data_IF_487662182460
#
_entry.id   IF_487662182460
#
_cell.length_a   1.000
_cell.length_b   1.000
_cell.length_c   1.000
_cell.angle_alpha   90.00
_cell.angle_beta   90.00
_cell.angle_gamma   90.00
#
_symmetry.space_group_name_H-M   'P 1'
#
loop_
_entity.id
_entity.type
_entity.pdbx_description
1 polymer ?
#
# COMPACT_ATOMS: atom_id res chain seq x y z
N UNK A 1 25.06 -46.27 -48.10
CA UNK A 1 26.23 -46.15 -47.62
C UNK A 1 26.22 -46.25 -46.13
N UNK A 2 26.60 -46.78 -45.22
CA UNK A 2 26.17 -46.73 -43.90
C UNK A 2 26.89 -46.13 -42.94
N UNK A 3 26.59 -45.59 -42.34
CA UNK A 3 27.07 -44.71 -41.24
C UNK A 3 27.04 -45.48 -39.38
N UNK A 4 28.21 -45.97 -38.83
CA UNK A 4 28.26 -46.58 -37.88
C UNK A 4 27.79 -45.43 -36.63
N UNK A 5 26.86 -45.44 -35.42
CA UNK A 5 27.32 -44.35 -34.49
C UNK A 5 27.18 -45.45 -33.31
N UNK A 6 28.08 -45.21 -32.48
CA UNK A 6 28.70 -45.95 -30.76
C UNK A 6 27.75 -45.59 -29.91
N UNK A 7 27.72 -46.45 -29.06
CA UNK A 7 27.01 -46.11 -27.81
C UNK A 7 27.54 -45.04 -26.77
N UNK A 8 26.25 -44.21 -26.20
CA UNK A 8 27.04 -43.10 -25.01
C UNK A 8 26.25 -43.59 -24.03
N UNK A 9 26.35 -43.95 -22.74
CA UNK A 9 26.57 -44.36 -21.33
C UNK A 9 25.16 -43.60 -20.64
N UNK A 10 24.44 -44.21 -20.17
CA UNK A 10 23.33 -43.64 -19.10
C UNK A 10 23.49 -43.57 -18.23
N UNK A 11 23.79 -42.04 -17.72
CA UNK A 11 23.89 -41.73 -16.22
C UNK A 11 22.07 -41.19 -15.97
N UNK A 12 21.70 -41.89 -14.73
CA UNK A 12 20.26 -41.43 -13.98
C UNK A 12 20.39 -40.08 -13.18
N UNK A 13 19.83 -38.80 -13.61
CA UNK A 13 18.93 -38.01 -12.80
C UNK A 13 19.27 -37.30 -11.57
N UNK A 14 19.99 -35.86 -11.47
CA UNK A 14 19.21 -35.65 -10.86
C UNK A 14 18.21 -34.73 -10.83
N UNK A 15 17.00 -34.47 -9.81
CA UNK A 15 16.08 -33.70 -10.50
C UNK A 15 16.03 -32.15 -9.94
N UNK A 16 15.86 -31.45 -10.56
CA UNK A 16 15.59 -30.12 -10.43
C UNK A 16 14.04 -29.44 -10.86
N UNK A 17 13.02 -29.46 -10.27
CA UNK A 17 11.74 -28.73 -10.30
C UNK A 17 12.10 -27.72 -11.27
N UNK A 18 11.55 -28.51 -12.38
CA UNK A 18 10.62 -26.80 -13.96
C UNK A 18 9.46 -27.54 -14.20
N UNK A 19 8.33 -26.81 -14.24
CA UNK A 19 7.07 -26.90 -14.45
C UNK A 19 5.95 -26.55 -13.37
N UNK A 20 5.10 -25.56 -14.02
CA UNK A 20 4.38 -25.20 -15.65
C UNK A 20 3.88 -23.80 -15.10
N UNK A 21 3.93 -22.53 -15.43
CA UNK A 21 3.18 -22.29 -16.76
C UNK A 21 3.73 -20.74 -16.91
N UNK A 22 4.33 -20.89 -18.68
CA UNK A 22 3.60 -19.93 -19.44
C UNK A 22 2.91 -18.66 -19.21
N UNK A 23 3.70 -17.45 -19.91
CA UNK A 23 3.31 -16.45 -20.65
C UNK A 23 4.05 -16.06 -21.59
N UNK A 24 4.27 -16.21 -22.92
CA UNK A 24 4.67 -15.80 -23.84
C UNK A 24 3.62 -14.77 -24.52
N UNK A 25 3.37 -14.19 -24.56
CA UNK A 25 2.39 -12.83 -24.90
C UNK A 25 3.23 -11.98 -26.03
N UNK A 26 3.40 -12.48 -27.08
CA UNK A 26 3.72 -11.49 -28.31
C UNK A 26 3.02 -10.71 -28.51
N UNK A 27 3.64 -9.19 -28.19
CA UNK A 27 2.31 -8.27 -28.86
C UNK A 27 3.48 -7.72 -29.77
N UNK A 28 2.42 -7.20 -30.89
CA UNK A 28 3.00 -6.66 -32.13
C UNK A 28 3.26 -5.46 -32.16
N UNK A 29 4.14 -4.73 -32.10
CA UNK A 29 4.61 -3.32 -32.29
C UNK A 29 3.97 -3.01 -33.46
N UNK A 30 4.08 -1.03 -33.71
CA UNK A 30 3.85 -0.27 -34.19
C UNK A 30 1.95 0.00 -34.78
N UNK A 31 1.77 1.04 -33.92
CA UNK A 31 0.83 1.96 -33.82
C UNK A 31 1.26 3.22 -33.27
N UNK A 32 2.35 4.51 -33.69
CA UNK A 32 2.69 5.20 -32.61
C UNK A 32 1.37 6.29 -32.64
N UNK A 33 1.01 6.74 -31.56
CA UNK A 33 0.68 8.17 -30.87
C UNK A 33 1.42 8.72 -30.62
N UNK A 34 2.08 9.58 -31.07
CA UNK A 34 2.91 10.52 -30.68
C UNK A 34 3.13 11.29 -29.05
N UNK A 35 2.53 10.74 -28.39
CA UNK A 35 2.99 10.69 -27.01
C UNK A 35 4.38 10.19 -26.61
N UNK A 36 4.99 10.73 -26.01
CA UNK A 36 6.09 10.31 -25.81
C UNK A 36 6.18 10.95 -23.72
N UNK A 37 5.46 9.59 -23.40
CA UNK A 37 6.28 9.80 -21.79
C UNK A 37 6.83 9.96 -21.39
N UNK A 38 7.13 11.01 -21.11
CA UNK A 38 9.16 10.93 -20.33
C UNK A 38 8.87 9.93 -18.75
N UNK A 39 9.47 8.86 -18.89
CA UNK A 39 9.08 7.74 -18.15
C UNK A 39 10.04 7.69 -16.82
N UNK A 40 10.76 9.28 -16.58
CA UNK A 40 11.52 9.77 -15.67
C UNK A 40 11.79 10.51 -14.75
N UNK A 41 10.41 10.83 -14.19
CA UNK A 41 10.37 11.84 -12.96
C UNK A 41 9.30 11.50 -12.08
N UNK A 42 8.94 9.71 -11.63
CA UNK A 42 9.06 9.65 -10.61
C UNK A 42 9.97 9.91 -9.63
N UNK A 43 10.04 10.86 -8.39
CA UNK A 43 11.17 11.10 -7.26
C UNK A 43 11.07 9.35 -7.01
N UNK A 44 12.17 8.69 -6.77
CA UNK A 44 12.60 7.72 -6.36
C UNK A 44 13.44 8.24 -5.32
N UNK A 45 12.22 8.28 -3.52
CA UNK A 45 12.93 8.46 -2.58
C UNK A 45 12.40 7.16 -2.41
N UNK A 46 13.19 5.97 -1.98
CA UNK A 46 13.28 4.95 -1.87
C UNK A 46 12.28 4.70 0.16
N UNK A 47 11.70 4.09 0.02
CA UNK A 47 10.99 2.87 0.74
C UNK A 47 10.05 1.65 0.35
N UNK A 48 10.48 0.73 0.58
CA UNK A 48 9.36 -0.27 0.69
C UNK A 48 7.58 0.38 0.84
N UNK A 49 6.49 -0.44 0.20
CA UNK A 49 5.28 0.24 0.06
C UNK A 49 4.85 0.47 0.84
N UNK A 50 4.83 1.54 2.01
CA UNK A 50 3.98 1.76 3.22
C UNK A 50 3.31 3.12 2.66
N UNK A 51 2.05 2.44 3.02
CA UNK A 51 1.22 3.92 3.16
C UNK A 51 1.60 4.96 3.54
N UNK A 52 1.84 6.56 3.71
CA UNK A 52 2.18 7.48 4.41
C UNK A 52 1.36 7.73 6.05
N UNK A 53 1.81 7.30 6.91
CA UNK A 53 1.10 7.26 8.02
C UNK A 53 1.49 8.44 8.95
N UNK A 54 0.53 9.02 9.53
CA UNK A 54 -0.25 9.88 10.24
C UNK A 54 0.34 10.14 11.25
N UNK A 55 0.88 11.50 11.56
CA UNK A 55 1.58 11.59 12.85
C UNK A 55 1.19 12.78 13.62
N UNK A 56 0.58 11.26 15.02
CA UNK A 56 -0.81 12.22 15.68
C UNK A 56 0.50 13.12 16.91
N UNK A 57 1.53 13.14 17.17
CA UNK A 57 2.25 13.53 18.02
C UNK A 57 2.53 14.98 17.78
N UNK A 58 2.42 15.20 16.43
CA UNK A 58 2.13 16.77 16.10
C UNK A 58 0.56 17.78 16.64
N UNK A 59 -0.45 16.98 17.06
CA UNK A 59 -1.27 17.67 17.27
C UNK A 59 -1.73 17.71 18.61
N UNK A 60 -2.25 19.50 18.79
CA UNK A 60 -2.63 19.79 20.08
C UNK A 60 -3.08 18.98 20.90
N UNK A 61 -2.96 18.74 22.29
CA UNK A 61 -3.42 18.88 23.19
C UNK A 61 -5.20 18.78 23.23
N UNK A 62 -5.25 19.81 22.81
CA UNK A 62 -6.86 20.51 22.70
C UNK A 62 -7.80 19.29 21.50
N UNK A 63 -6.60 19.26 20.31
CA UNK A 63 -7.52 18.75 19.29
C UNK A 63 -7.20 16.92 19.96
N UNK A 64 -6.48 16.25 20.36
CA UNK A 64 -6.11 15.13 20.60
C UNK A 64 -7.87 15.06 21.69
N UNK A 65 -8.12 15.78 22.71
CA UNK A 65 -9.07 15.76 23.69
C UNK A 65 -10.23 15.80 22.69
N UNK A 66 -10.42 16.79 22.07
CA UNK A 66 -12.17 17.09 20.99
C UNK A 66 -12.25 15.55 20.36
N UNK A 67 -11.25 15.15 19.93
CA UNK A 67 -11.38 13.69 19.40
C UNK A 67 -11.51 12.49 20.13
N UNK A 68 -11.26 12.65 21.98
CA UNK A 68 -11.76 11.39 22.42
C UNK A 68 -13.05 11.61 23.12
N UNK A 69 -13.35 13.08 23.37
CA UNK A 69 -14.67 13.25 23.42
C UNK A 69 -15.39 12.99 22.32
N UNK A 70 -15.54 13.62 21.26
CA UNK A 70 -16.10 13.37 19.95
C UNK A 70 -16.95 11.91 19.79
N UNK A 71 -15.37 10.92 20.24
CA UNK A 71 -15.62 9.28 19.61
C UNK A 71 -15.82 8.87 20.57
N UNK A 72 -15.91 9.41 22.01
CA UNK A 72 -16.10 8.56 23.05
C UNK A 72 -14.80 7.54 23.71
N UNK A 73 -13.79 7.91 23.46
CA UNK A 73 -13.06 6.99 23.50
C UNK A 73 -12.44 6.33 25.02
N UNK A 74 -12.39 5.26 25.23
CA UNK A 74 -12.29 4.53 26.72
C UNK A 74 -10.67 4.99 27.04
N UNK A 75 -11.33 5.04 28.98
CA UNK A 75 -9.68 4.52 29.29
C UNK A 75 -8.99 6.36 29.45
N UNK A 76 -9.59 7.52 28.76
CA UNK A 76 -9.11 8.82 29.56
C UNK A 76 -9.78 9.35 30.30
N UNK A 77 -9.19 10.14 31.15
CA UNK A 77 -9.33 11.31 31.93
C UNK A 77 -9.18 12.32 32.30
N UNK A 78 -9.82 13.12 32.80
CA UNK A 78 -9.44 14.58 32.41
C UNK A 78 -8.15 14.94 32.45
N UNK A 79 -7.41 14.65 33.65
CA UNK A 79 -5.77 14.75 33.94
C UNK A 79 -5.10 13.66 33.46
N UNK A 80 -5.01 12.82 31.84
CA UNK A 80 -4.44 12.14 31.17
C UNK A 80 -3.48 13.02 30.33
N UNK A 81 -1.97 12.72 30.46
CA UNK A 81 -1.35 13.22 29.89
C UNK A 81 -1.25 13.52 28.10
N UNK A 82 -0.30 14.04 27.62
CA UNK A 82 -0.10 14.00 26.15
C UNK A 82 -0.38 12.82 25.63
N UNK A 83 0.58 11.88 25.82
CA UNK A 83 1.24 10.86 26.00
C UNK A 83 0.45 9.93 25.50
N UNK A 84 -0.78 9.51 26.90
CA UNK A 84 -1.62 8.75 26.70
C UNK A 84 -2.73 9.22 25.69
N UNK A 85 -3.31 10.53 26.08
CA UNK A 85 -4.34 10.89 24.68
C UNK A 85 -3.87 9.99 23.23
N UNK A 86 -2.68 10.50 22.74
CA UNK A 86 -1.87 10.01 21.51
C UNK A 86 -1.98 8.46 21.59
N UNK A 87 -1.55 7.56 22.34
CA UNK A 87 -1.78 6.09 22.44
C UNK A 87 -3.13 5.79 22.23
N UNK A 88 -4.21 6.49 23.10
CA UNK A 88 -5.39 5.70 22.57
C UNK A 88 -6.16 6.48 21.94
N UNK A 89 -6.13 8.24 21.28
CA UNK A 89 -6.58 7.89 19.85
C UNK A 89 -5.49 7.18 18.29
N UNK A 90 -4.17 6.87 18.48
CA UNK A 90 -3.65 6.35 17.67
C UNK A 90 -4.62 4.83 17.67
N UNK A 91 -4.77 4.27 18.47
CA UNK A 91 -5.69 2.91 18.65
C UNK A 91 -6.82 2.63 18.39
N UNK A 92 -7.58 3.70 18.70
CA UNK A 92 -8.95 3.67 18.13
C UNK A 92 -9.12 4.39 16.51
N UNK A 93 -8.25 4.92 16.01
CA UNK A 93 -7.70 5.48 14.96
C UNK A 93 -8.04 4.17 13.71
N UNK A 94 -7.02 3.71 14.20
CA UNK A 94 -6.34 2.47 13.60
C UNK A 94 -7.54 1.06 13.47
N UNK A 95 -8.71 1.61 14.21
CA UNK A 95 -9.92 0.07 14.30
C UNK A 95 -11.01 0.99 14.00
N UNK A 96 -10.91 2.49 13.44
CA UNK A 96 -12.08 2.80 13.14
C UNK A 96 -12.35 2.81 11.78
N UNK A 97 -13.27 2.25 10.96
CA UNK A 97 -13.94 1.76 9.92
C UNK A 97 -14.78 2.99 9.71
N UNK A 98 -14.69 3.87 8.46
CA UNK A 98 -15.17 4.67 7.54
C UNK A 98 -15.73 4.86 6.13
N UNK A 99 -16.87 5.22 6.03
CA UNK A 99 -17.45 4.79 4.27
C UNK A 99 -17.17 6.12 3.76
N UNK A 100 -16.80 5.51 2.55
CA UNK A 100 -16.75 6.95 1.49
C UNK A 100 -17.43 7.74 1.28
N UNK A 101 -18.89 7.20 1.03
CA UNK A 101 -19.77 8.26 0.76
C UNK A 101 -20.30 9.18 1.93
N UNK A 102 -20.06 8.82 3.09
CA UNK A 102 -20.46 9.79 4.28
C UNK A 102 -19.21 10.68 4.46
N UNK A 103 -18.02 9.97 4.52
CA UNK A 103 -16.96 11.37 3.88
C UNK A 103 -17.04 12.58 3.17
N UNK A 104 -17.48 11.52 1.59
CA UNK A 104 -17.64 12.65 0.81
C UNK A 104 -18.51 13.54 0.87
N UNK A 105 -19.72 12.78 1.34
CA UNK A 105 -21.00 13.84 1.71
C UNK A 105 -20.51 15.12 2.80
N UNK A 106 -20.04 14.54 3.82
CA UNK A 106 -19.49 15.33 5.24
C UNK A 106 -18.83 16.30 4.72
N UNK A 107 -17.58 16.39 3.65
CA UNK A 107 -16.47 17.23 3.32
C UNK A 107 -17.42 18.19 2.47
N UNK A 108 -18.30 17.87 1.06
CA UNK A 108 -18.84 19.03 0.33
C UNK A 108 -19.89 19.44 1.45
N UNK A 109 -20.57 19.13 2.19
CA UNK A 109 -21.04 20.25 2.93
C UNK A 109 -20.43 21.20 3.88
N UNK A 110 -19.17 20.74 4.19
CA UNK A 110 -18.03 21.89 4.98
C UNK A 110 -18.06 22.85 3.87
N UNK A 111 -17.73 22.08 2.72
CA UNK A 111 -17.03 22.64 1.49
C UNK A 111 -18.20 24.20 1.08
N UNK A 112 -19.35 23.63 1.07
CA UNK A 112 -20.21 24.92 0.85
C UNK A 112 -20.88 25.81 1.69
N UNK A 113 -20.47 25.80 3.08
CA UNK A 113 -20.37 26.71 3.75
C UNK A 113 -19.60 27.96 4.04
N UNK A 114 -18.24 28.26 3.09
CA UNK A 114 -17.14 29.21 2.83
C UNK A 114 -17.69 29.47 1.32
#
# INVERSE_FOLDING_TARGET
MAAVQKGARSRPVRTTAANVARYSADYPKDVSNGYSYKEDQYIGGSADGTAPRVDLTKLKVHALRKYTKVYEVPGIGPQSSKEDLTSAVSKHWNTMTVSEESVLQNLMRVRGRH
#
